data_IF_500843742755
#
_entry.id   IF_500843742755
#
_cell.length_a   1.000
_cell.length_b   1.000
_cell.length_c   1.000
_cell.angle_alpha   90.00
_cell.angle_beta   90.00
_cell.angle_gamma   90.00
#
_symmetry.space_group_name_H-M   'P 1'
#
loop_
_entity.id
_entity.type
_entity.pdbx_description
1 polymer ?
#
# COMPACT_ATOMS: atom_id res chain seq x y z
N UNK A 1 -85.79 -15.19 11.45
CA UNK A 1 -85.47 -14.34 10.67
C UNK A 1 -83.86 -14.11 11.42
N UNK A 2 -82.72 -14.04 10.96
CA UNK A 2 -81.28 -14.47 11.64
C UNK A 2 -80.59 -13.39 12.11
N UNK A 3 -79.50 -13.42 12.75
CA UNK A 3 -78.70 -12.18 13.03
C UNK A 3 -77.24 -13.71 13.35
N UNK A 4 -76.58 -14.08 12.30
CA UNK A 4 -75.50 -14.66 12.46
C UNK A 4 -74.06 -13.43 12.77
N UNK A 5 -73.62 -13.57 13.71
CA UNK A 5 -72.23 -13.23 14.25
C UNK A 5 -70.82 -13.16 13.55
N UNK A 6 -70.16 -12.69 12.56
CA UNK A 6 -69.06 -12.81 11.93
C UNK A 6 -67.84 -12.54 12.56
N UNK A 7 -67.29 -13.25 13.57
CA UNK A 7 -65.73 -12.87 13.97
C UNK A 7 -64.85 -13.00 12.81
N UNK A 8 -64.17 -11.89 12.25
CA UNK A 8 -63.08 -11.50 11.96
C UNK A 8 -61.60 -11.05 12.38
N UNK A 9 -60.70 -12.76 12.85
CA UNK A 9 -59.51 -12.29 13.11
C UNK A 9 -58.70 -12.02 12.20
N UNK A 10 -58.15 -10.33 12.10
CA UNK A 10 -56.86 -9.78 11.58
C UNK A 10 -56.14 -10.49 11.60
N UNK A 11 -55.12 -11.47 11.01
CA UNK A 11 -53.82 -11.66 11.16
C UNK A 11 -52.88 -10.82 10.52
N UNK A 12 -52.29 -10.34 11.34
CA UNK A 12 -51.12 -9.07 11.03
C UNK A 12 -49.73 -10.27 11.11
N UNK A 13 -49.40 -10.24 9.24
CA UNK A 13 -48.52 -10.98 8.81
C UNK A 13 -47.91 -9.75 8.80
N UNK A 14 -46.69 -10.00 9.55
CA UNK A 14 -45.55 -9.40 9.41
C UNK A 14 -44.59 -9.92 8.59
N UNK A 15 -44.08 -8.92 7.71
CA UNK A 15 -43.20 -9.04 6.04
C UNK A 15 -42.15 -8.88 7.08
N UNK A 16 -40.89 -9.94 7.04
CA UNK A 16 -39.62 -9.85 7.28
C UNK A 16 -38.87 -10.05 6.57
N UNK A 17 -38.65 -8.27 5.60
CA UNK A 17 -37.94 -8.35 4.67
C UNK A 17 -36.28 -8.47 4.96
N UNK A 18 -36.26 -9.22 3.65
CA UNK A 18 -34.66 -10.03 4.07
C UNK A 18 -33.81 -8.70 3.53
N UNK A 19 -32.89 -8.27 4.44
CA UNK A 19 -31.62 -7.60 4.48
C UNK A 19 -30.63 -7.99 3.70
N UNK A 20 -30.43 -7.31 2.45
CA UNK A 20 -29.38 -7.46 1.73
C UNK A 20 -28.15 -7.65 2.43
N UNK A 21 -27.02 -9.00 1.48
CA UNK A 21 -25.73 -9.28 2.93
C UNK A 21 -24.45 -7.78 2.73
N UNK A 22 -24.80 -7.37 3.89
CA UNK A 22 -23.52 -6.32 4.05
C UNK A 22 -22.25 -6.83 3.56
N UNK A 23 -22.04 -8.40 2.90
CA UNK A 23 -20.52 -8.81 3.19
C UNK A 23 -19.64 -8.74 1.65
N UNK A 24 -20.60 -7.64 0.64
CA UNK A 24 -20.14 -8.03 -0.47
C UNK A 24 -19.69 -6.49 -0.72
N UNK A 25 -20.30 -5.55 -0.23
CA UNK A 25 -19.26 -4.22 -0.05
C UNK A 25 -19.03 -3.56 0.74
N UNK A 26 -17.89 -4.65 1.17
CA UNK A 26 -16.81 -4.42 2.62
C UNK A 26 -15.32 -4.75 1.71
N UNK A 27 -15.45 -4.56 0.36
CA UNK A 27 -13.86 -5.04 -0.21
C UNK A 27 -13.93 -4.55 -1.36
N UNK A 28 -14.82 -3.76 -2.33
CA UNK A 28 -14.37 -2.81 -2.79
C UNK A 28 -13.79 -1.38 -2.46
N UNK A 29 -14.19 -1.28 -1.31
CA UNK A 29 -13.41 0.15 -0.18
C UNK A 29 -12.46 -0.39 0.80
N UNK A 30 -11.00 0.53 -0.17
CA UNK A 30 -9.90 0.15 0.63
C UNK A 30 -9.88 -0.18 2.18
N UNK A 31 -10.39 0.87 2.66
CA UNK A 31 -9.90 1.14 3.92
C UNK A 31 -10.89 -0.58 4.79
N UNK A 32 -12.14 -0.71 4.53
CA UNK A 32 -12.73 -2.51 4.77
C UNK A 32 -11.83 -3.28 4.62
N UNK A 33 -11.39 -3.25 3.47
CA UNK A 33 -10.31 -4.09 2.97
C UNK A 33 -9.32 -4.26 3.74
N UNK A 34 -8.92 -3.35 3.98
CA UNK A 34 -7.03 -3.09 4.88
C UNK A 34 -7.60 -3.85 5.95
N UNK A 35 -8.74 -3.66 6.93
CA UNK A 35 -9.06 -4.01 8.21
C UNK A 35 -8.88 -5.52 8.08
N UNK A 36 -9.79 -5.67 6.94
CA UNK A 36 -9.93 -7.44 6.69
C UNK A 36 -9.21 -8.11 6.60
N UNK A 37 -8.24 -7.81 5.36
CA UNK A 37 -6.67 -8.43 5.47
C UNK A 37 -5.50 -8.36 6.12
N UNK A 38 -5.67 -7.09 7.14
CA UNK A 38 -4.36 -6.43 7.42
C UNK A 38 -2.80 -6.41 6.87
N UNK A 39 -2.08 -7.39 6.73
CA UNK A 39 -1.00 -7.15 5.85
C UNK A 39 -1.11 -7.48 4.56
N UNK A 40 -0.82 -7.06 3.69
CA UNK A 40 -1.21 -7.35 2.04
C UNK A 40 0.27 -6.63 1.21
N UNK A 41 1.50 -6.87 0.25
CA UNK A 41 2.10 -6.48 -0.09
C UNK A 41 1.57 -5.52 -1.46
N UNK A 42 0.28 -5.72 -1.88
CA UNK A 42 -0.54 -5.19 -3.05
C UNK A 42 -2.18 -6.29 -2.69
N UNK A 43 -3.16 -5.12 -3.35
CA UNK A 43 -4.34 -5.84 -3.27
C UNK A 43 -4.52 -7.19 -4.07
N UNK A 44 -4.91 -7.73 -3.88
CA UNK A 44 -5.08 -9.38 -4.12
C UNK A 44 -6.83 -9.40 -4.73
N UNK A 45 -7.01 -10.68 -5.55
CA UNK A 45 -8.26 -11.03 -6.22
C UNK A 45 -9.42 -11.22 -5.01
N UNK A 46 -8.99 -10.76 -4.15
CA UNK A 46 -10.20 -10.64 -2.60
C UNK A 46 -10.59 -9.05 -2.78
N UNK A 47 -10.07 -8.04 -3.29
CA UNK A 47 -10.41 -6.37 -3.45
C UNK A 47 -10.97 -6.67 -4.43
N UNK A 48 -12.04 -5.39 -4.94
CA UNK A 48 -12.87 -5.68 -6.09
C UNK A 48 -13.41 -4.43 -6.59
N UNK A 49 -12.62 -3.18 -5.61
CA UNK A 49 -12.71 -1.73 -6.43
C UNK A 49 -11.77 -1.36 -7.27
N UNK A 50 -12.10 -0.20 -7.59
CA UNK A 50 -10.71 0.50 -8.80
C UNK A 50 -9.48 -0.03 -8.19
N UNK A 51 -8.65 -0.22 -9.57
CA UNK A 51 -6.91 -0.31 -9.18
C UNK A 51 -6.56 0.88 -8.31
N UNK A 52 -6.87 2.04 -8.63
CA UNK A 52 -6.68 3.47 -7.56
C UNK A 52 -7.91 3.66 -7.25
N UNK A 53 -7.91 3.39 -6.05
CA UNK A 53 -9.46 4.36 -5.57
C UNK A 53 -9.19 6.01 -5.68
N UNK A 54 -10.31 6.88 -6.01
CA UNK A 54 -10.17 8.45 -5.88
C UNK A 54 -9.92 9.05 -4.67
N UNK A 55 -10.04 8.90 -3.67
CA UNK A 55 -9.92 9.07 -2.77
C UNK A 55 -8.26 9.06 -2.10
N UNK A 56 -7.92 7.84 -3.09
CA UNK A 56 -6.30 7.88 -2.59
C UNK A 56 -5.53 8.81 -3.03
N UNK A 57 -5.86 8.93 -4.56
CA UNK A 57 -5.48 9.94 -5.62
C UNK A 57 -5.30 11.25 -5.25
N UNK A 58 -6.65 11.79 -4.82
CA UNK A 58 -6.92 12.86 -3.77
C UNK A 58 -5.92 13.28 -2.64
N UNK A 59 -5.76 12.01 -1.70
CA UNK A 59 -5.17 12.30 -0.72
C UNK A 59 -3.34 12.60 -1.05
N UNK A 60 -3.07 11.70 -2.16
CA UNK A 60 -1.74 12.26 -2.67
C UNK A 60 -1.60 13.49 -3.37
N UNK A 61 -2.47 13.91 -3.53
CA UNK A 61 -2.96 15.27 -4.80
C UNK A 61 -1.76 15.08 -6.21
N UNK A 62 -2.30 13.57 -6.86
CA UNK A 62 -2.05 13.07 -8.12
C UNK A 62 -2.82 12.87 -8.98
N UNK A 63 -2.61 13.06 -9.92
CA UNK A 63 -3.81 12.53 -11.29
C UNK A 63 -4.54 11.26 -10.87
N UNK A 64 -6.07 10.86 -10.94
CA UNK A 64 -6.22 9.71 -10.92
C UNK A 64 -6.15 8.64 -12.13
N UNK A 65 -4.79 9.00 -13.27
CA UNK A 65 -4.06 7.96 -13.83
C UNK A 65 -2.25 8.23 -13.20
N UNK A 66 -2.18 8.65 -12.44
CA UNK A 66 -0.76 8.29 -11.94
C UNK A 66 -0.42 7.12 -11.44
N UNK A 67 0.73 7.05 -11.71
CA UNK A 67 1.12 5.68 -11.27
C UNK A 67 1.63 5.41 -9.63
N UNK A 68 0.67 4.91 -9.36
CA UNK A 68 0.68 5.44 -7.59
C UNK A 68 0.48 3.13 -7.45
N UNK A 69 0.68 2.80 -6.48
CA UNK A 69 1.12 1.32 -5.77
C UNK A 69 0.10 1.68 -4.12
N UNK A 70 -0.21 0.89 -3.46
CA UNK A 70 -0.86 1.03 -2.01
C UNK A 70 -1.12 -0.31 -1.98
N UNK A 71 -0.97 -0.63 -0.47
CA UNK A 71 -0.95 -1.65 0.23
C UNK A 71 -1.57 -1.75 1.32
N UNK A 72 -2.07 -2.69 2.00
CA UNK A 72 -2.21 -2.33 3.55
C UNK A 72 -1.39 -3.04 3.90
N UNK A 73 -0.70 -2.28 5.10
CA UNK A 73 -0.16 -2.11 6.40
C UNK A 73 -0.91 -2.52 7.83
N UNK A 74 -0.98 -3.59 8.51
CA UNK A 74 -1.15 -3.51 9.66
C UNK A 74 -2.41 -2.62 9.81
N UNK A 75 -3.49 -3.11 9.06
CA UNK A 75 -4.85 -2.50 8.48
C UNK A 75 -5.01 -1.37 7.90
N UNK A 76 -3.66 -0.75 7.67
CA UNK A 76 -3.94 0.60 7.26
C UNK A 76 -3.60 0.52 5.63
N UNK A 77 -4.39 1.64 5.11
CA UNK A 77 -4.18 2.12 4.09
C UNK A 77 -2.53 2.87 3.89
N UNK A 78 -1.88 2.32 2.89
CA UNK A 78 -0.27 2.83 2.54
C UNK A 78 -0.12 3.18 1.02
N UNK A 79 0.23 4.33 0.57
CA UNK A 79 0.62 4.35 -0.52
C UNK A 79 1.68 4.59 -1.10
N UNK A 80 2.17 4.67 -2.07
CA UNK A 80 3.53 5.06 -2.96
C UNK A 80 3.76 5.42 -4.01
N UNK A 81 3.58 6.79 -4.57
CA UNK A 81 3.71 7.45 -5.81
C UNK A 81 5.13 7.16 -6.61
N UNK A 82 5.09 6.15 -7.68
CA UNK A 82 6.56 6.27 -8.17
C UNK A 82 7.06 7.29 -8.89
N UNK A 83 8.36 7.33 -9.20
CA UNK A 83 9.40 8.22 -9.64
C UNK A 83 10.56 8.06 -10.54
N UNK A 84 11.23 8.48 -10.55
CA UNK A 84 12.68 8.24 -11.62
C UNK A 84 13.48 6.68 -11.10
N UNK A 85 13.42 7.37 -9.43
CA UNK A 85 14.40 6.36 -8.66
C UNK A 85 13.47 5.99 -7.23
N UNK A 86 12.62 6.13 -7.34
CA UNK A 86 11.48 5.38 -6.59
C UNK A 86 10.36 3.89 -6.93
N UNK A 87 11.07 2.88 -6.60
CA UNK A 87 10.48 1.54 -6.91
C UNK A 87 9.25 1.40 -5.33
N UNK A 88 8.41 1.02 -5.83
CA UNK A 88 6.98 0.75 -5.18
C UNK A 88 6.82 -0.88 -4.99
N UNK A 89 7.50 -1.02 -5.97
CA UNK A 89 6.91 -2.68 -5.96
C UNK A 89 8.11 -3.62 -5.33
N UNK A 90 8.97 -2.57 -5.06
CA UNK A 90 10.24 -3.41 -4.33
C UNK A 90 10.66 -3.45 -2.57
N UNK A 91 10.81 -4.73 -2.14
CA UNK A 91 11.28 -4.65 -1.13
C UNK A 91 12.69 -3.92 -0.58
N UNK A 92 13.39 -3.10 -0.13
CA UNK A 92 14.54 -2.36 -0.39
C UNK A 92 15.26 -3.11 0.37
N UNK A 93 16.72 -3.37 -0.60
CA UNK A 93 17.82 -4.07 -0.02
C UNK A 93 18.53 -3.10 1.13
N UNK A 94 18.89 -3.51 2.40
CA UNK A 94 19.34 -3.20 3.94
C UNK A 94 20.80 -3.35 4.15
N UNK A 95 21.23 -4.59 3.18
CA UNK A 95 22.53 -5.27 3.61
C UNK A 95 23.58 -4.20 3.51
N UNK A 96 24.04 -4.12 4.80
CA UNK A 96 25.66 -3.31 4.68
C UNK A 96 26.65 -3.66 3.29
N UNK A 97 26.12 -4.96 2.73
CA UNK A 97 27.42 -5.58 1.58
C UNK A 97 27.61 -5.06 0.42
N UNK A 98 28.88 -4.36 -0.01
CA UNK A 98 28.32 -3.80 -1.10
C UNK A 98 28.16 -4.59 -2.21
N UNK A 99 27.27 -4.12 -3.78
CA UNK A 99 27.01 -5.38 -4.75
C UNK A 99 28.62 -5.56 -5.35
N UNK A 100 28.03 -5.80 -7.07
CA UNK A 100 29.44 -5.68 -7.77
C UNK A 100 29.67 -4.33 -8.42
N UNK A 101 28.63 -3.79 -8.66
CA UNK A 101 28.81 -2.68 -9.34
C UNK A 101 29.37 -1.42 -8.36
N UNK A 102 28.53 -1.38 -7.37
CA UNK A 102 28.91 -0.62 -6.23
C UNK A 102 30.28 -0.46 -6.19
N UNK A 103 30.97 -1.34 -5.93
CA UNK A 103 32.66 -2.17 -5.72
C UNK A 103 33.33 -1.49 -6.65
N UNK A 104 32.80 -1.69 -7.93
CA UNK A 104 33.98 -1.79 -9.66
C UNK A 104 33.53 -0.06 -9.79
N UNK A 105 32.43 0.47 -8.85
CA UNK A 105 32.44 2.08 -9.31
C UNK A 105 33.76 2.59 -7.94
N UNK A 106 33.46 2.27 -7.04
CA UNK A 106 34.71 3.08 -6.25
C UNK A 106 36.14 2.51 -6.41
N UNK A 107 36.36 1.12 -7.40
CA UNK A 107 37.52 0.92 -7.94
C UNK A 107 38.03 2.11 -8.97
N UNK A 108 36.91 2.71 -9.94
CA UNK A 108 37.07 3.21 -10.78
C UNK A 108 37.05 4.82 -10.35
N UNK A 109 36.53 5.18 -9.45
CA UNK A 109 36.38 6.73 -8.71
C UNK A 109 36.96 6.58 -7.08
N UNK A 110 38.03 6.24 -6.85
CA UNK A 110 38.42 6.59 -5.58
C UNK A 110 38.20 7.35 -4.58
N UNK A 111 37.78 7.19 -3.56
CA UNK A 111 37.19 8.57 -2.78
C UNK A 111 35.92 9.34 -2.79
N UNK A 112 35.03 8.76 -4.09
CA UNK A 112 34.15 9.29 -4.41
C UNK A 112 32.73 9.80 -3.34
N UNK A 113 32.52 10.90 -2.86
CA UNK A 113 31.70 11.41 -1.83
C UNK A 113 30.32 10.48 -1.61
N UNK A 114 29.74 10.46 -2.79
CA UNK A 114 28.92 9.44 -2.96
C UNK A 114 28.37 8.40 -4.39
N UNK A 115 28.07 6.98 -4.36
CA UNK A 115 27.85 6.51 -5.03
C UNK A 115 26.14 6.54 -5.55
N UNK A 116 26.29 6.86 -6.77
CA UNK A 116 24.78 7.31 -8.02
C UNK A 116 23.83 5.90 -7.68
N UNK A 117 22.75 6.23 -7.31
CA UNK A 117 21.39 5.10 -6.84
C UNK A 117 21.07 4.38 -8.22
N UNK A 118 21.89 4.91 -9.14
CA UNK A 118 21.20 4.17 -10.46
C UNK A 118 22.76 3.14 -10.88
N UNK A 119 23.46 3.31 -9.85
CA UNK A 119 24.71 2.43 -9.98
C UNK A 119 24.36 1.06 -8.80
N UNK A 120 23.93 1.45 -7.38
CA UNK A 120 23.85 0.94 -6.11
C UNK A 120 22.35 0.02 -6.50
N UNK A 121 21.40 0.53 -7.31
CA UNK A 121 20.14 0.05 -7.24
C UNK A 121 18.78 1.00 -6.98
N UNK A 122 17.88 1.17 -7.18
CA UNK A 122 16.89 2.12 -6.86
C UNK A 122 16.00 1.62 -5.55
N UNK A 123 16.38 0.22 -5.41
CA UNK A 123 15.89 -0.37 -4.37
C UNK A 123 16.75 -0.79 -3.25
N UNK A 124 18.28 0.08 -3.28
CA UNK A 124 19.06 -0.02 -2.09
C UNK A 124 18.66 1.19 -1.08
N UNK A 125 18.37 0.87 -0.09
CA UNK A 125 17.92 1.68 0.98
C UNK A 125 19.69 1.75 1.62
N UNK A 126 20.48 1.41 1.32
CA UNK A 126 22.02 1.70 1.54
C UNK A 126 22.88 2.92 0.48
N UNK A 127 22.87 3.80 1.47
CA UNK A 127 23.60 5.16 0.84
C UNK A 127 25.09 4.64 0.59
N UNK A 128 25.70 5.16 -0.38
CA UNK A 128 27.18 4.08 -0.52
C UNK A 128 28.15 5.42 -0.98
N UNK A 129 29.72 5.09 -0.42
CA UNK A 129 30.43 6.47 -0.61
C UNK A 129 31.69 5.28 -0.92
N UNK A 130 32.56 5.98 -1.45
CA UNK A 130 34.03 5.35 -1.58
C UNK A 130 35.19 6.12 -0.45
N UNK A 131 35.96 5.12 0.11
CA UNK A 131 36.87 5.59 0.58
C UNK A 131 38.28 4.60 0.11
N UNK A 132 39.05 5.33 -0.36
CA UNK A 132 40.22 4.89 -1.43
C UNK A 132 39.29 4.10 -2.32
N UNK A 133 39.85 2.59 -2.71
CA UNK A 133 39.13 2.00 -3.77
C UNK A 133 37.80 0.59 -3.11
N UNK A 134 37.19 1.27 -2.05
CA UNK A 134 36.40 0.86 -0.94
C UNK A 134 35.03 1.43 -0.79
N UNK A 135 34.34 0.52 -1.67
CA UNK A 135 32.43 1.20 -1.02
C UNK A 135 32.50 0.94 0.67
N UNK A 136 31.67 1.93 1.13
CA UNK A 136 31.65 2.00 2.70
C UNK A 136 29.78 2.50 2.38
N UNK A 137 29.10 0.84 3.38
CA UNK A 137 27.85 1.92 3.39
C UNK A 137 27.78 2.90 4.51
N UNK A 138 27.70 4.22 4.60
CA UNK A 138 27.45 5.43 5.03
C UNK A 138 26.13 5.78 5.99
N UNK A 139 25.17 5.06 5.14
CA UNK A 139 23.78 5.42 5.63
C UNK A 139 22.75 4.32 4.99
N UNK A 140 21.67 3.78 6.34
CA UNK A 140 20.80 2.55 5.90
C UNK A 140 19.25 3.30 6.00
N UNK A 141 18.69 3.66 5.31
CA UNK A 141 16.97 3.98 5.10
C UNK A 141 16.25 3.03 6.06
N UNK A 142 15.53 3.42 7.08
CA UNK A 142 14.68 2.70 7.79
C UNK A 142 13.80 1.82 6.99
N UNK A 143 13.16 0.59 7.05
CA UNK A 143 12.37 -0.01 6.31
C UNK A 143 10.98 -0.59 7.30
N UNK A 144 9.95 -0.53 6.93
CA UNK A 144 9.15 -1.08 7.81
C UNK A 144 8.76 -2.34 7.94
N UNK A 145 8.09 -3.50 8.13
CA UNK A 145 8.18 -4.44 8.73
C UNK A 145 7.72 -5.56 7.84
N UNK A 146 6.93 -5.26 6.27
CA UNK A 146 7.08 -5.68 4.77
C UNK A 146 8.33 -5.35 4.33
N UNK A 147 9.35 -4.69 4.33
CA UNK A 147 10.54 -4.58 4.14
C UNK A 147 10.59 -3.10 2.87
N UNK A 148 9.63 -2.39 3.13
CA UNK A 148 9.72 -1.16 1.88
C UNK A 148 10.30 0.04 3.00
N UNK A 149 10.89 1.14 2.19
CA UNK A 149 11.44 1.95 2.43
C UNK A 149 10.37 3.18 3.56
N UNK A 150 10.73 2.98 4.65
CA UNK A 150 9.41 4.01 5.40
C UNK A 150 8.86 5.53 4.63
N UNK A 151 10.18 6.05 4.50
CA UNK A 151 10.17 7.47 3.77
C UNK A 151 9.50 7.57 2.19
N UNK A 152 9.17 6.00 1.62
CA UNK A 152 8.53 6.40 0.04
C UNK A 152 6.87 6.18 0.42
N UNK A 153 6.61 5.40 1.84
CA UNK A 153 5.00 5.15 1.91
C UNK A 153 4.57 6.16 2.72
N UNK A 154 3.40 6.64 2.53
CA UNK A 154 2.45 7.44 2.96
C UNK A 154 1.33 6.86 3.58
N UNK A 155 1.26 6.71 4.56
CA UNK A 155 -0.38 6.10 5.32
C UNK A 155 -1.15 7.41 5.39
N UNK A 156 -2.20 7.16 4.36
CA UNK A 156 -3.74 7.55 4.16
C UNK A 156 -4.52 7.25 5.35
N UNK A 157 -5.51 8.63 5.39
CA UNK A 157 -6.90 8.54 6.03
C UNK A 157 -7.65 8.85 5.45
N UNK A 158 -9.20 8.19 5.13
CA UNK A 158 -9.61 7.91 4.26
C UNK A 158 -10.67 9.88 4.61
N UNK A 159 -11.15 10.60 3.45
CA UNK A 159 -11.91 11.96 4.18
C UNK A 159 -12.93 11.41 5.30
N UNK A 160 -13.81 12.67 5.69
CA UNK A 160 -14.32 12.24 6.93
C UNK A 160 -15.71 11.99 6.12
N UNK A 161 -16.61 11.42 6.38
CA UNK A 161 -18.23 11.33 5.52
C UNK A 161 -18.94 12.40 5.95
#
# INVERSE_FOLDING_TARGET
>A
MPHAFLSGAIALATLCAPTPPVAARTLDDAVAYCRAVGTVDAPDRRYRGPPLPAWIAHELRVADDAWVAWRCAGGRVLACVYAAHRRCDAKARTSRRAGAEVRAYCHAHPDAAFVPSFIAGDDDAVSWRCRGRRALAWHVDAVDAQGYRIRDWQALTPPAP
#
